data_IF_139650331645
#
_entry.id   IF_139650331645
#
_cell.length_a   1.000
_cell.length_b   1.000
_cell.length_c   1.000
_cell.angle_alpha   90.00
_cell.angle_beta   90.00
_cell.angle_gamma   90.00
#
_symmetry.space_group_name_H-M   'P 1'
#
loop_
_entity.id
_entity.type
_entity.pdbx_description
1 polymer ?
#
# COMPACT_ATOMS: atom_id res chain seq x y z
N UNK A 1 21.44 23.08 -9.49
CA UNK A 1 20.96 22.68 -8.03
C UNK A 1 19.80 21.93 -8.01
N UNK A 2 20.49 20.50 -8.09
CA UNK A 2 19.28 19.69 -8.81
C UNK A 2 18.21 19.43 -7.65
N UNK A 3 17.22 19.84 -7.44
CA UNK A 3 15.81 19.48 -6.18
C UNK A 3 15.99 18.11 -5.99
N UNK A 4 15.97 17.64 -4.92
CA UNK A 4 15.79 16.09 -4.30
C UNK A 4 14.24 15.97 -4.37
N UNK A 5 13.80 14.91 -5.51
CA UNK A 5 12.39 14.85 -5.96
C UNK A 5 11.16 14.43 -3.94
N UNK A 6 10.15 15.08 -4.65
CA UNK A 6 9.81 14.34 -3.04
C UNK A 6 9.45 13.13 -3.20
N UNK A 7 8.68 12.29 -2.16
CA UNK A 7 8.33 10.84 -1.74
C UNK A 7 7.88 10.48 -2.90
N UNK A 8 6.33 11.09 -3.20
CA UNK A 8 5.68 10.66 -3.81
C UNK A 8 6.32 10.61 -5.61
N UNK A 9 7.07 11.06 -5.77
CA UNK A 9 7.47 11.26 -7.16
C UNK A 9 8.76 10.40 -7.35
N UNK A 10 9.52 10.16 -6.24
CA UNK A 10 10.61 9.41 -6.10
C UNK A 10 9.80 8.11 -5.76
N UNK A 11 8.44 7.40 -5.38
CA UNK A 11 8.28 6.18 -5.61
C UNK A 11 7.23 6.22 -6.74
N UNK A 12 6.94 7.01 -6.94
CA UNK A 12 6.55 6.95 -9.03
C UNK A 12 7.66 6.47 -9.81
N UNK A 13 9.06 6.99 -9.75
CA UNK A 13 10.34 6.72 -10.31
C UNK A 13 10.86 4.82 -9.91
N UNK A 14 10.82 4.69 -8.82
CA UNK A 14 11.34 3.03 -8.01
C UNK A 14 9.80 2.17 -9.08
N UNK A 15 8.60 2.57 -8.76
CA UNK A 15 7.46 1.34 -9.96
C UNK A 15 7.62 1.49 -11.15
N UNK A 16 8.06 2.30 -11.69
CA UNK A 16 7.99 2.98 -13.44
C UNK A 16 9.63 2.36 -13.79
N UNK A 17 10.36 2.26 -13.44
CA UNK A 17 11.84 2.63 -13.53
C UNK A 17 12.18 1.02 -14.45
N UNK A 18 12.73 1.49 -15.69
CA UNK A 18 13.51 -0.19 -15.95
C UNK A 18 14.37 -1.07 -15.09
N UNK A 19 14.30 -2.03 -15.16
CA UNK A 19 15.67 -3.13 -14.64
C UNK A 19 16.98 -2.45 -14.60
N UNK A 20 17.33 -1.86 -15.50
CA UNK A 20 19.24 -1.72 -15.51
C UNK A 20 18.93 -0.52 -14.75
N UNK A 21 18.07 0.73 -14.21
CA UNK A 21 17.71 1.46 -13.62
C UNK A 21 17.95 1.49 -12.09
N UNK A 22 16.94 0.09 -11.78
CA UNK A 22 17.22 -0.58 -10.45
C UNK A 22 18.30 -0.97 -10.16
N UNK A 23 19.13 -1.48 -10.96
CA UNK A 23 20.70 -2.12 -11.09
C UNK A 23 21.22 -1.18 -9.85
N UNK A 24 21.29 0.10 -10.71
CA UNK A 24 21.86 1.44 -10.33
C UNK A 24 21.58 1.52 -8.84
N UNK A 25 20.04 1.68 -8.46
CA UNK A 25 19.88 1.86 -7.44
C UNK A 25 20.08 0.93 -6.09
N UNK A 26 20.52 -0.37 -6.67
CA UNK A 26 20.58 -1.22 -5.97
C UNK A 26 22.21 -1.35 -5.40
N UNK A 27 22.46 -0.65 -6.73
CA UNK A 27 24.58 -0.54 -5.98
C UNK A 27 24.91 0.39 -5.58
N UNK A 28 24.30 1.79 -5.67
CA UNK A 28 24.25 2.91 -4.79
C UNK A 28 23.84 2.88 -3.66
N UNK A 29 23.06 2.55 -3.53
CA UNK A 29 22.48 2.03 -1.57
C UNK A 29 23.16 0.79 -0.87
N UNK A 30 23.90 -0.11 -1.77
CA UNK A 30 24.74 -0.69 -1.84
C UNK A 30 23.81 -2.37 -0.79
N UNK A 31 22.63 -2.59 -1.24
CA UNK A 31 21.74 -3.27 -1.16
C UNK A 31 22.47 -4.81 -1.11
N UNK A 32 23.13 -4.74 -2.08
CA UNK A 32 23.52 -6.34 -3.06
C UNK A 32 24.27 -6.76 -1.64
N UNK A 33 24.79 -5.93 -0.96
CA UNK A 33 25.71 -6.79 0.06
C UNK A 33 24.98 -6.44 1.74
N UNK A 34 23.84 -5.98 1.46
CA UNK A 34 23.43 -6.06 2.74
C UNK A 34 22.50 -7.37 3.50
N UNK A 35 22.80 -8.16 4.39
CA UNK A 35 22.71 -9.41 4.76
C UNK A 35 21.02 -9.01 5.12
N UNK A 36 20.31 -8.14 5.24
CA UNK A 36 18.86 -8.16 5.47
C UNK A 36 18.27 -9.18 4.35
N UNK A 37 18.41 -8.76 3.06
CA UNK A 37 18.01 -9.40 1.51
C UNK A 37 18.22 -10.64 1.70
N UNK A 38 17.29 -11.54 1.64
CA UNK A 38 16.98 -12.79 0.66
C UNK A 38 17.02 -13.16 -0.17
N UNK A 39 18.38 -12.84 -0.63
CA UNK A 39 19.39 -13.21 -1.93
C UNK A 39 19.24 -14.80 -2.35
N UNK A 40 19.29 -15.76 -1.59
CA UNK A 40 18.61 -16.95 -1.86
C UNK A 40 17.73 -17.43 -2.67
N UNK A 41 16.44 -16.53 -1.79
CA UNK A 41 14.83 -16.54 -2.49
C UNK A 41 15.19 -15.80 -3.73
N UNK A 42 15.96 -14.67 -3.69
CA UNK A 42 15.63 -13.51 -5.22
C UNK A 42 16.48 -14.47 -6.24
N UNK A 43 17.31 -15.21 -5.80
CA UNK A 43 18.27 -15.93 -7.11
C UNK A 43 17.52 -16.78 -7.91
N UNK A 44 16.49 -17.47 -7.19
CA UNK A 44 15.65 -18.74 -7.29
C UNK A 44 14.15 -17.86 -8.22
N UNK A 45 14.40 -17.11 -8.16
CA UNK A 45 13.04 -16.23 -8.93
C UNK A 45 13.32 -15.98 -10.52
N UNK A 46 11.54 -16.28 -11.06
CA UNK A 46 11.81 -15.43 -12.51
C UNK A 46 12.35 -14.00 -12.63
N UNK A 47 12.71 -13.74 -13.94
CA UNK A 47 13.01 -12.18 -13.69
C UNK A 47 12.06 -10.81 -13.33
N UNK A 48 10.77 -11.23 -13.87
CA UNK A 48 9.53 -10.80 -13.52
C UNK A 48 9.67 -10.78 -12.27
N UNK A 49 9.23 -11.60 -11.31
CA UNK A 49 9.17 -11.98 -10.01
C UNK A 49 10.66 -10.91 -9.07
N UNK A 50 11.77 -11.57 -9.48
CA UNK A 50 12.74 -10.72 -9.00
C UNK A 50 12.92 -9.14 -9.09
N UNK A 51 12.21 -8.84 -10.77
CA UNK A 51 12.02 -7.17 -10.21
C UNK A 51 11.38 -6.80 -9.90
N UNK A 52 10.05 -7.36 -9.58
CA UNK A 52 9.03 -7.20 -8.71
C UNK A 52 9.74 -7.13 -6.84
N UNK A 53 10.21 -7.86 -6.97
CA UNK A 53 10.55 -8.14 -5.38
C UNK A 53 11.72 -6.66 -4.94
N UNK A 54 12.59 -6.58 -6.20
CA UNK A 54 13.68 -5.79 -6.15
C UNK A 54 13.17 -4.22 -5.63
N UNK A 55 11.88 -4.02 -6.52
CA UNK A 55 11.24 -2.89 -6.50
C UNK A 55 10.37 -2.65 -5.26
N UNK A 56 9.75 -3.47 -4.64
CA UNK A 56 9.31 -3.99 -3.49
C UNK A 56 10.24 -3.55 -2.20
N UNK A 57 11.15 -3.99 -2.40
CA UNK A 57 12.56 -4.04 -0.86
C UNK A 57 12.75 -2.54 -1.37
N UNK A 58 13.16 -1.83 -2.60
CA UNK A 58 13.41 -0.39 -2.63
C UNK A 58 12.53 0.22 -2.25
N UNK A 59 11.50 0.55 -2.42
CA UNK A 59 10.47 1.28 -1.88
C UNK A 59 10.31 1.14 -0.36
N UNK A 60 10.17 -0.53 0.27
CA UNK A 60 10.49 -0.17 1.74
C UNK A 60 11.64 0.46 2.17
N UNK A 61 13.05 -0.10 1.68
CA UNK A 61 14.12 0.73 2.14
C UNK A 61 14.13 2.52 2.02
N UNK A 62 13.65 3.09 1.06
CA UNK A 62 12.91 4.51 1.03
C UNK A 62 11.84 4.66 2.12
N UNK A 63 10.96 4.17 1.77
CA UNK A 63 9.77 4.55 3.01
C UNK A 63 10.29 4.81 4.65
N UNK A 64 10.74 3.76 4.61
CA UNK A 64 11.23 3.73 6.24
C UNK A 64 12.60 4.30 6.53
N UNK A 65 13.21 4.89 5.73
CA UNK A 65 14.77 5.10 5.36
C UNK A 65 16.00 3.95 6.10
N UNK A 66 15.71 3.38 5.19
CA UNK A 66 16.72 2.20 5.88
C UNK A 66 16.17 1.32 6.42
N UNK A 67 15.59 1.74 7.38
CA UNK A 67 15.46 0.95 8.92
C UNK A 67 14.70 -0.54 8.35
N UNK A 68 13.82 -0.92 7.46
CA UNK A 68 13.11 -2.17 7.12
C UNK A 68 13.73 -2.83 5.60
N UNK A 69 13.58 -3.84 5.84
CA UNK A 69 14.15 -5.15 4.61
C UNK A 69 12.80 -5.68 4.72
N UNK A 70 12.37 -6.38 3.48
CA UNK A 70 11.05 -7.38 3.87
C UNK A 70 11.91 -8.76 3.37
N UNK A 71 11.17 -9.70 4.55
CA UNK A 71 11.83 -10.96 4.26
C UNK A 71 11.28 -11.65 3.86
N UNK A 72 11.72 -13.13 3.09
CA UNK A 72 11.21 -13.73 2.71
C UNK A 72 10.08 -14.23 2.60
N UNK A 73 9.39 -14.45 3.43
CA UNK A 73 7.76 -14.82 3.95
C UNK A 73 6.76 -13.20 3.47
N UNK A 74 7.80 -12.17 3.38
CA UNK A 74 6.41 -11.21 2.93
C UNK A 74 6.64 -11.10 1.59
N UNK A 75 7.67 -11.15 1.12
CA UNK A 75 7.89 -10.94 -0.58
C UNK A 75 6.80 -12.21 -1.13
N UNK A 76 7.13 -13.26 -0.65
CA UNK A 76 6.21 -14.53 -1.24
C UNK A 76 4.76 -14.16 -1.25
N UNK A 77 4.30 -13.24 -0.15
CA UNK A 77 2.98 -12.50 0.18
C UNK A 77 2.57 -11.68 -1.03
N UNK A 78 3.61 -10.81 -1.34
CA UNK A 78 3.54 -9.66 -1.99
C UNK A 78 3.40 -10.13 -3.68
N UNK A 79 4.43 -11.03 -3.90
CA UNK A 79 4.70 -11.84 -5.14
C UNK A 79 3.04 -12.68 -5.32
N UNK A 80 2.29 -13.20 -4.39
CA UNK A 80 1.02 -14.18 -5.01
C UNK A 80 0.03 -13.13 -5.08
N UNK A 81 -0.12 -11.83 -4.69
CA UNK A 81 -0.97 -11.12 -4.39
C UNK A 81 -1.18 -10.87 -6.11
N UNK A 82 0.43 -9.69 -6.55
CA UNK A 82 0.55 -9.30 -7.82
C UNK A 82 0.28 -10.60 -8.72
N UNK A 83 0.53 -11.56 -8.73
CA UNK A 83 -0.04 -12.58 -9.74
C UNK A 83 -1.30 -13.19 -9.58
N UNK A 84 -2.36 -12.51 -8.95
CA UNK A 84 -3.76 -12.33 -8.73
C UNK A 84 -3.94 -13.58 -7.91
N UNK A 85 -3.20 -14.40 -7.06
CA UNK A 85 -3.80 -15.52 -5.99
C UNK A 85 -4.04 -14.65 -4.58
N UNK A 86 -4.53 -15.83 -4.19
CA UNK A 86 -5.11 -15.41 -2.67
C UNK A 86 -3.93 -15.91 -1.96
N UNK A 87 -4.00 -15.37 -0.42
CA UNK A 87 -2.64 -15.81 0.01
C UNK A 87 -3.13 -16.16 1.46
N UNK A 88 -2.57 -17.14 2.15
CA UNK A 88 -3.14 -17.03 3.58
C UNK A 88 -1.41 -17.32 4.34
N UNK A 89 -1.21 -16.33 4.90
CA UNK A 89 -0.05 -16.14 5.71
C UNK A 89 -0.20 -16.37 7.36
N UNK A 90 -0.06 -17.37 7.27
CA UNK A 90 0.35 -18.17 8.90
C UNK A 90 1.81 -17.97 9.09
N UNK A 91 1.53 -17.01 10.68
CA UNK A 91 2.95 -16.85 11.13
C UNK A 91 2.74 -16.03 12.55
N UNK A 92 3.51 -16.47 13.15
CA UNK A 92 3.47 -15.76 14.97
C UNK A 92 3.75 -13.88 15.25
N UNK A 93 3.00 -14.13 16.01
CA UNK A 93 2.99 -12.18 16.47
C UNK A 93 4.29 -11.66 16.17
N UNK A 94 4.75 -10.62 16.10
CA UNK A 94 5.91 -10.03 15.94
C UNK A 94 6.63 -10.59 14.33
N UNK A 95 6.32 -11.39 14.06
CA UNK A 95 6.70 -11.89 11.95
C UNK A 95 6.79 -10.60 11.09
N UNK A 96 5.63 -9.16 11.36
CA UNK A 96 5.58 -8.49 10.39
C UNK A 96 4.40 -9.17 9.14
N UNK A 97 3.83 -9.24 9.29
CA UNK A 97 2.41 -9.63 8.71
C UNK A 97 1.59 -8.48 8.11
N UNK A 98 2.14 -7.16 8.80
CA UNK A 98 1.02 -5.68 7.83
C UNK A 98 2.39 -5.21 7.13
N UNK A 99 3.14 -5.88 6.70
CA UNK A 99 4.24 -5.17 5.64
C UNK A 99 4.04 -5.46 4.36
N UNK A 100 3.73 -6.62 4.13
CA UNK A 100 3.63 -7.08 2.93
C UNK A 100 2.04 -6.27 2.39
N UNK A 101 0.66 -6.21 2.94
CA UNK A 101 0.04 -5.31 2.48
C UNK A 101 0.23 -3.39 2.59
N UNK A 102 1.12 -3.06 3.28
CA UNK A 102 2.07 -1.94 3.03
C UNK A 102 2.48 -1.96 1.80
N UNK A 103 3.43 -2.52 1.05
CA UNK A 103 3.87 -2.94 0.18
C UNK A 103 3.03 -3.21 -1.17
N UNK A 104 2.27 -3.94 -1.02
CA UNK A 104 0.93 -3.95 -1.97
C UNK A 104 0.35 -2.74 -2.44
N UNK A 105 -0.12 -1.70 -1.44
CA UNK A 105 -0.10 -0.24 -1.57
C UNK A 105 0.31 0.88 -2.46
N UNK A 106 1.95 0.15 -1.49
CA UNK A 106 3.36 1.49 -2.06
C UNK A 106 3.71 1.08 -3.35
N UNK A 107 3.20 -0.15 -4.02
CA UNK A 107 3.50 -0.92 -5.36
C UNK A 107 2.62 -0.49 -6.72
N UNK A 108 1.58 -0.57 -5.87
CA UNK A 108 -0.31 -0.29 -6.64
C UNK A 108 0.31 1.49 -7.59
N UNK A 109 -0.03 0.83 -8.68
CA UNK A 109 -0.27 2.69 -9.41
C UNK A 109 -1.20 3.04 -9.38
N UNK A 110 -0.50 4.94 -8.47
CA UNK A 110 -2.05 5.42 -7.82
C UNK A 110 -2.89 5.93 -9.07
N UNK A 111 -2.47 5.49 -10.62
CA UNK A 111 -4.02 5.68 -11.23
C UNK A 111 -4.77 4.71 -11.86
N UNK A 112 -4.79 3.61 -10.88
CA UNK A 112 -5.33 2.47 -11.11
C UNK A 112 -6.96 2.81 -9.94
N UNK A 113 -6.53 3.84 -8.87
CA UNK A 113 -7.19 4.29 -7.90
C UNK A 113 -8.17 3.24 -6.74
N UNK A 114 -6.94 1.62 -6.54
CA UNK A 114 -7.63 1.19 -5.87
C UNK A 114 -7.70 1.57 -4.42
N UNK A 115 -7.89 0.71 -3.58
CA UNK A 115 -8.53 0.58 -2.13
C UNK A 115 -8.66 -0.64 -1.46
N UNK A 116 -7.36 -0.27 -0.39
CA UNK A 116 -7.40 -1.47 0.48
C UNK A 116 -8.20 -1.66 1.78
N UNK A 117 -8.62 -2.60 1.90
CA UNK A 117 -9.68 -2.92 3.05
C UNK A 117 -8.92 -3.86 4.23
N UNK A 118 -8.49 -3.61 5.24
CA UNK A 118 -8.51 -4.50 6.51
C UNK A 118 -9.07 -4.60 7.64
N UNK A 119 -9.98 -5.99 7.37
CA UNK A 119 -10.89 -6.46 8.38
C UNK A 119 -9.98 -6.74 9.78
N UNK A 120 -10.19 -6.55 10.50
CA UNK A 120 -9.99 -6.42 11.80
C UNK A 120 -10.78 -6.50 13.11
N UNK A 121 -10.77 -7.72 14.28
CA UNK A 121 -11.90 -7.33 15.12
C UNK A 121 -11.29 -6.97 16.31
N UNK A 122 -10.13 -6.32 16.36
CA UNK A 122 -9.64 -5.86 17.63
C UNK A 122 -9.28 -4.12 17.28
N UNK A 123 -9.95 -3.27 17.72
CA UNK A 123 -9.83 -1.84 17.92
C UNK A 123 -8.60 -1.30 17.96
N UNK A 124 -7.85 -1.66 18.98
CA UNK A 124 -6.35 -1.19 19.30
C UNK A 124 -5.73 -1.64 17.80
N UNK A 125 -5.78 -3.10 17.48
CA UNK A 125 -5.12 -3.16 16.49
C UNK A 125 -5.32 -2.31 15.23
N UNK A 126 -6.46 -2.12 15.05
CA UNK A 126 -7.18 -0.97 14.12
C UNK A 126 -5.98 0.34 13.65
N UNK A 127 -5.83 0.98 15.25
CA UNK A 127 -5.82 2.19 15.67
C UNK A 127 -3.76 2.08 15.37
N UNK A 128 -3.15 1.02 15.58
CA UNK A 128 -2.22 0.56 15.73
C UNK A 128 -1.53 0.54 13.86
N UNK A 129 -2.37 -0.18 13.36
CA UNK A 129 -1.93 -0.67 12.10
C UNK A 129 -1.92 1.16 11.13
N UNK A 130 -3.21 1.79 11.77
CA UNK A 130 -3.71 2.98 11.02
C UNK A 130 -2.40 3.70 11.21
N UNK A 131 -1.86 4.43 12.66
CA UNK A 131 -0.70 5.13 12.82
C UNK A 131 0.80 4.46 12.01
N UNK A 132 0.91 3.00 12.39
CA UNK A 132 1.59 2.80 11.41
C UNK A 132 2.06 2.92 9.85
N UNK A 133 0.81 2.87 9.41
CA UNK A 133 0.59 2.98 7.79
C UNK A 133 0.92 4.55 7.42
N UNK A 134 -0.10 5.34 8.15
CA UNK A 134 0.20 7.07 8.06
C UNK A 134 1.73 7.77 8.65
N UNK A 135 2.18 6.80 9.69
CA UNK A 135 3.51 7.20 10.00
C UNK A 135 4.84 6.68 9.71
N UNK A 136 4.97 5.95 9.50
CA UNK A 136 5.93 4.95 9.00
C UNK A 136 5.99 4.57 7.53
N UNK A 137 4.73 4.48 6.96
CA UNK A 137 4.30 4.44 5.17
C UNK A 137 3.82 5.57 4.36
N UNK A 138 4.00 6.64 5.29
CA UNK A 138 3.42 7.60 4.39
C UNK A 138 2.15 7.22 3.70
N UNK A 139 1.30 5.87 4.07
CA UNK A 139 0.34 5.75 3.39
C UNK A 139 -1.19 6.34 3.94
N UNK A 140 -1.95 6.96 3.64
CA UNK A 140 -3.16 7.28 4.11
C UNK A 140 -3.89 5.99 4.27
N UNK A 141 -4.19 6.30 5.45
CA UNK A 141 -5.17 5.27 6.43
C UNK A 141 -6.33 5.58 7.21
N UNK A 142 -7.82 5.44 7.12
CA UNK A 142 -8.59 5.57 8.24
C UNK A 142 -9.33 4.38 9.05
N UNK A 143 -9.61 4.36 10.62
CA UNK A 143 -10.43 3.31 11.00
C UNK A 143 -11.59 3.77 11.26
N UNK A 144 -12.74 2.82 10.40
CA UNK A 144 -14.10 3.03 10.22
C UNK A 144 -14.33 1.49 11.33
N UNK A 145 -15.17 1.97 12.37
CA UNK A 145 -15.83 1.32 13.03
C UNK A 145 -16.92 2.32 14.08
N UNK A 146 -17.25 2.01 14.90
CA UNK A 146 -18.82 2.16 15.75
C UNK A 146 -18.38 3.39 16.26
N UNK A 147 -17.34 4.03 16.60
CA UNK A 147 -17.15 5.33 16.63
C UNK A 147 -16.88 6.70 15.60
N UNK A 148 -16.89 6.03 14.31
CA UNK A 148 -16.31 6.60 12.99
C UNK A 148 -18.16 7.57 12.98
N UNK A 149 -17.26 9.20 12.81
CA UNK A 149 -18.53 10.13 12.91
C UNK A 149 -19.05 9.73 11.99
N UNK A 150 -20.80 10.04 11.63
CA UNK A 150 -21.92 9.87 10.62
C UNK A 150 -21.99 10.96 9.78
N UNK A 151 -21.46 12.26 9.83
CA UNK A 151 -21.38 13.11 9.13
C UNK A 151 -21.28 13.67 8.33
N UNK A 152 -21.19 13.78 6.94
CA UNK A 152 -20.69 13.70 5.68
C UNK A 152 -19.44 14.93 5.75
N UNK A 153 -19.54 15.70 6.51
CA UNK A 153 -18.40 16.47 6.16
C UNK A 153 -16.87 15.96 6.75
N UNK A 154 -16.88 14.14 7.63
CA UNK A 154 -16.32 13.75 8.22
C UNK A 154 -15.52 12.47 6.57
N UNK A 155 -16.30 12.50 6.07
CA UNK A 155 -16.31 11.68 4.58
C UNK A 155 -15.78 12.75 3.69
N UNK A 156 -16.40 13.93 3.53
CA UNK A 156 -15.48 14.44 2.23
C UNK A 156 -14.52 14.98 2.64
N UNK A 157 -13.61 15.41 3.88
CA UNK A 157 -12.58 14.96 4.14
C UNK A 157 -11.59 14.05 3.64
N UNK A 158 -12.63 12.88 3.97
CA UNK A 158 -11.97 11.62 3.27
C UNK A 158 -11.93 11.26 1.99
N UNK A 159 -12.44 12.05 1.03
CA UNK A 159 -12.64 12.35 -0.31
C UNK A 159 -11.84 13.20 -1.29
N UNK A 160 -11.54 14.37 -0.38
CA UNK A 160 -10.31 15.50 -0.88
C UNK A 160 -8.58 15.36 -0.76
N UNK A 161 -8.39 14.19 -0.15
CA UNK A 161 -7.09 13.99 0.44
C UNK A 161 -5.92 12.61 0.25
N UNK A 162 -7.42 11.97 -0.87
CA UNK A 162 -7.12 10.47 -0.27
C UNK A 162 -6.91 9.15 -2.13
N UNK A 163 -6.07 9.70 -2.81
CA UNK A 163 -6.31 9.05 -4.24
C UNK A 163 -5.89 6.89 -3.96
N UNK A 164 -5.67 6.75 -2.56
CA UNK A 164 -4.82 5.84 -2.33
C UNK A 164 -5.23 5.24 -0.80
N UNK A 165 -6.86 5.11 -0.36
CA UNK A 165 -6.83 4.93 0.59
C UNK A 165 -6.88 3.49 1.25
N UNK A 166 -6.58 2.87 2.21
CA UNK A 166 -6.34 1.92 3.46
C UNK A 166 -7.78 1.92 4.00
N UNK A 167 -8.94 1.06 4.47
CA UNK A 167 -9.41 1.01 5.67
C UNK A 167 -9.60 0.29 7.00
N UNK A 168 -9.41 0.46 8.59
CA UNK A 168 -9.33 -0.80 8.93
C UNK A 168 -10.81 -0.74 9.37
N UNK A 169 -11.35 -2.03 9.03
CA UNK A 169 -13.00 -2.22 10.14
C UNK A 169 -13.27 -3.26 10.08
N UNK A 170 -14.01 -3.48 12.05
CA UNK A 170 -14.53 -4.58 12.46
C UNK A 170 -15.21 -5.61 12.03
N UNK A 171 -15.79 -5.98 11.03
CA UNK A 171 -16.64 -6.39 10.47
C UNK A 171 -17.14 -6.68 9.22
N UNK A 172 -17.55 -7.66 8.30
CA UNK A 172 -17.83 -7.22 6.77
C UNK A 172 -19.47 -7.12 7.17
N UNK A 173 -20.17 -7.19 8.74
CA UNK A 173 -21.69 -7.48 8.61
C UNK A 173 -22.01 -5.85 8.47
N UNK A 174 -21.18 -4.39 8.90
CA UNK A 174 -21.48 -3.45 9.07
C UNK A 174 -21.34 -2.56 7.37
N UNK A 175 -20.50 -3.19 6.85
CA UNK A 175 -20.54 -2.82 5.17
C UNK A 175 -21.73 -3.45 4.31
N UNK A 176 -22.57 -4.05 5.10
CA UNK A 176 -23.49 -4.58 3.92
C UNK A 176 -24.56 -3.20 4.43
N UNK A 177 -24.93 -2.76 4.98
CA UNK A 177 -25.57 -1.47 5.31
C UNK A 177 -25.34 -0.31 4.89
N UNK A 178 -23.85 0.00 4.92
CA UNK A 178 -22.89 1.31 4.19
C UNK A 178 -22.64 0.80 3.41
N UNK A 179 -23.46 1.45 2.24
CA UNK A 179 -22.71 0.93 0.79
C UNK A 179 -22.00 1.92 0.16
N UNK A 180 -20.20 1.83 0.68
CA UNK A 180 -20.06 3.49 0.50
C UNK A 180 -19.83 3.09 -1.03
N UNK A 181 -20.09 2.36 -1.94
CA UNK A 181 -20.86 2.45 -3.11
C UNK A 181 -21.15 3.11 -3.78
N UNK A 182 -22.47 2.90 -3.49
CA UNK A 182 -23.43 3.80 -3.43
C UNK A 182 -23.45 5.34 -3.45
N UNK A 183 -22.49 5.67 -2.36
CA UNK A 183 -21.87 7.34 -2.70
C UNK A 183 -21.41 7.83 -3.26
N UNK A 184 -20.52 7.10 -4.07
CA UNK A 184 -19.19 6.98 -5.00
C UNK A 184 -19.67 6.98 -6.42
N UNK A 185 -20.83 7.03 -6.58
CA UNK A 185 -21.31 6.38 -7.89
C UNK A 185 -22.34 7.53 -8.49
N UNK A 186 -23.24 8.44 -7.70
CA UNK A 186 -24.15 9.34 -7.80
C UNK A 186 -23.55 10.48 -8.33
N UNK A 187 -22.17 10.60 -9.08
CA UNK A 187 -22.19 12.11 -9.65
C UNK A 187 -21.85 12.37 -10.88
N UNK A 188 -21.97 11.26 -12.12
CA UNK A 188 -22.38 11.26 -13.04
C UNK A 188 -23.76 11.78 -13.99
N UNK A 189 -24.66 12.72 -13.63
CA UNK A 189 -25.16 13.55 -14.04
C UNK A 189 -25.04 15.08 -14.31
N UNK A 190 -24.60 15.82 -15.01
CA UNK A 190 -24.67 16.81 -15.58
C UNK A 190 -25.98 16.90 -15.99
N UNK A 191 -26.45 18.10 -15.37
CA UNK A 191 -27.89 18.75 -16.31
C UNK A 191 -27.66 19.34 -17.11
N UNK A 192 -27.53 18.87 -18.82
CA UNK A 192 -28.00 19.86 -19.80
C UNK A 192 -28.96 20.64 -20.01
N UNK A 193 -27.91 21.71 -20.28
CA UNK A 193 -28.97 22.86 -20.28
C UNK A 193 -29.78 23.26 -21.12
N UNK A 194 -31.08 23.50 -20.58
CA UNK A 194 -32.06 24.35 -21.04
C UNK A 194 -31.71 25.38 -21.96
N UNK A 195 -31.94 25.22 -23.45
CA UNK A 195 -32.32 26.54 -24.64
C UNK A 195 -33.04 25.79 -25.64
N UNK A 196 -34.36 26.51 -24.91
CA UNK A 196 -35.42 26.74 -26.18
C UNK A 196 -36.26 28.22 -25.92
#
# INVERSE_FOLDING_TARGET
MDTVPDLPTHLETLRACPAACLDDFIRDLSLNVDERIPLAFLNGLNDSDKLLCWRAILICYTVTQGQQIPREMQLRAVLADFNGLDSLISAGTGSGKTLPTALKILLDNPADHLTTITLSPLKRLQVTQENDFNSRYNICTVVINEDTPRDEAWWDVCNTRWHNCSYAVPNPRILAHENPSKQLLDHSHTPMCSRA
#
